data_IF_934504955814
#
_entry.id   IF_934504955814
#
_cell.length_a   1.000
_cell.length_b   1.000
_cell.length_c   1.000
_cell.angle_alpha   90.00
_cell.angle_beta   90.00
_cell.angle_gamma   90.00
#
_symmetry.space_group_name_H-M   'P 1'
#
loop_
_entity.id
_entity.type
_entity.pdbx_description
1 polymer ?
#
# COMPACT_ATOMS: atom_id res chain seq x y z
N UNK A 1 18.25 47.11 7.56
CA UNK A 1 17.03 46.71 7.42
C UNK A 1 16.49 45.99 8.29
N UNK A 2 15.71 46.01 9.06
CA UNK A 2 15.00 45.05 10.26
C UNK A 2 13.91 44.36 9.23
N UNK A 3 13.73 42.85 10.18
CA UNK A 3 12.50 42.06 10.43
C UNK A 3 11.31 42.02 9.05
N UNK A 4 11.11 40.42 8.84
CA UNK A 4 10.71 39.81 9.44
C UNK A 4 10.76 38.24 9.00
N UNK A 5 10.59 37.57 10.09
CA UNK A 5 10.47 35.97 10.22
C UNK A 5 8.80 35.77 9.59
N UNK A 6 8.34 34.70 9.08
CA UNK A 6 7.28 34.02 8.65
C UNK A 6 7.77 32.65 8.76
N UNK A 7 7.44 32.19 9.63
CA UNK A 7 7.42 30.69 10.45
C UNK A 7 6.08 30.60 9.65
N UNK A 8 6.07 29.75 8.76
CA UNK A 8 4.33 28.87 8.87
C UNK A 8 4.90 27.24 8.97
N UNK A 9 4.69 26.73 10.45
CA UNK A 9 4.54 25.27 11.02
C UNK A 9 3.12 25.13 11.27
N UNK A 10 2.64 24.77 10.04
CA UNK A 10 0.96 23.66 10.59
C UNK A 10 0.99 22.69 9.98
N UNK A 11 1.06 21.39 10.38
CA UNK A 11 0.23 20.25 10.65
C UNK A 11 -0.92 20.77 9.96
N UNK A 12 -1.81 20.02 8.88
CA UNK A 12 -3.22 19.74 8.99
C UNK A 12 -3.15 18.53 7.53
N UNK A 13 -4.18 17.35 8.10
CA UNK A 13 -4.20 15.96 7.31
C UNK A 13 -5.38 16.46 6.18
N UNK A 14 -5.01 17.05 5.07
CA UNK A 14 -6.19 16.90 4.15
C UNK A 14 -5.67 16.21 3.03
N UNK A 15 -6.84 15.08 2.64
CA UNK A 15 -7.53 14.30 1.77
C UNK A 15 -8.01 15.17 0.81
N UNK A 16 -6.87 15.70 -0.05
CA UNK A 16 -7.37 16.24 -1.53
C UNK A 16 -6.45 16.10 -2.44
N UNK A 17 -7.09 15.31 -3.54
CA UNK A 17 -6.61 15.28 -5.19
C UNK A 17 -5.70 16.49 -5.49
N UNK A 18 -4.62 16.12 -6.17
CA UNK A 18 -3.68 17.04 -6.71
C UNK A 18 -4.01 16.42 -8.33
N UNK A 19 -3.85 17.58 -9.37
CA UNK A 19 -4.59 17.12 -11.04
C UNK A 19 -3.49 16.68 -11.68
N UNK A 20 -4.85 15.77 -12.26
CA UNK A 20 -4.83 15.38 -13.58
C UNK A 20 -3.29 15.85 -14.53
N UNK A 21 -2.83 14.71 -15.07
CA UNK A 21 -2.22 14.72 -16.43
C UNK A 21 -2.17 13.33 -16.59
N UNK A 22 -2.92 12.79 -17.75
CA UNK A 22 -2.78 11.79 -19.00
C UNK A 22 -4.22 10.89 -17.53
N UNK A 23 -5.92 10.95 -18.49
CA UNK A 23 -6.54 10.23 -17.72
C UNK A 23 -6.76 8.90 -18.99
N UNK A 24 -5.47 8.64 -19.30
CA UNK A 24 -5.57 7.06 -20.50
C UNK A 24 -5.32 6.08 -19.63
N UNK A 25 -5.24 6.04 -18.27
CA UNK A 25 -5.62 4.37 -16.90
C UNK A 25 -4.61 5.12 -16.04
N UNK A 26 -5.49 6.03 -15.27
CA UNK A 26 -4.95 6.16 -13.85
C UNK A 26 -5.54 4.44 -13.22
N UNK A 27 -4.53 3.50 -12.70
CA UNK A 27 -5.11 2.38 -12.03
C UNK A 27 -5.08 2.16 -10.98
N UNK A 28 -6.04 1.94 -10.35
CA UNK A 28 -6.89 2.84 -8.71
C UNK A 28 -6.33 1.08 -7.93
N UNK A 29 -6.26 1.47 -6.67
CA UNK A 29 -5.42 0.51 -5.88
C UNK A 29 -6.52 -0.73 -6.00
N UNK A 30 -8.02 -0.12 -6.26
CA UNK A 30 -9.07 -1.62 -6.17
C UNK A 30 -8.45 -2.67 -7.18
N UNK A 31 -7.98 -1.92 -8.78
CA UNK A 31 -7.79 -2.70 -9.73
C UNK A 31 -6.35 -3.50 -9.66
N UNK A 32 -5.33 -2.81 -8.78
CA UNK A 32 -4.50 -4.14 -8.64
C UNK A 32 -4.79 -4.51 -7.62
N UNK A 33 -5.60 -4.44 -6.27
CA UNK A 33 -6.26 -5.94 -5.76
C UNK A 33 -7.25 -7.44 -6.42
N UNK A 34 -7.97 -6.31 -7.35
CA UNK A 34 -8.25 -7.60 -8.62
C UNK A 34 -7.96 -8.09 -9.22
N UNK A 35 -6.55 -7.32 -9.85
CA UNK A 35 -5.19 -8.61 -10.51
C UNK A 35 -4.38 -8.38 -9.73
N UNK A 36 -4.56 -8.73 -8.59
CA UNK A 36 -3.95 -9.52 -7.60
C UNK A 36 -4.55 -11.19 -7.28
N UNK A 37 -5.91 -10.63 -6.76
CA UNK A 37 -7.18 -11.82 -6.87
C UNK A 37 -6.77 -12.80 -8.16
N UNK A 38 -6.35 -12.17 -8.99
CA UNK A 38 -6.83 -13.20 -10.63
C UNK A 38 -5.85 -13.65 -10.92
N UNK A 39 -4.31 -13.05 -9.92
CA UNK A 39 -3.28 -13.78 -10.36
C UNK A 39 -3.09 -15.12 -9.25
N UNK A 40 -3.60 -14.71 -8.33
CA UNK A 40 -3.83 -16.02 -7.03
C UNK A 40 -4.83 -17.12 -7.64
N UNK A 41 -6.15 -16.87 -8.16
CA UNK A 41 -7.08 -17.80 -8.67
C UNK A 41 -6.29 -18.57 -10.24
N UNK A 42 -5.14 -17.47 -10.52
CA UNK A 42 -4.84 -18.52 -11.67
C UNK A 42 -3.61 -19.68 -11.49
N UNK A 43 -2.69 -19.38 -9.86
CA UNK A 43 -2.26 -20.04 -9.08
C UNK A 43 -0.67 -19.09 -9.37
N UNK A 44 -0.80 -17.73 -9.66
CA UNK A 44 0.46 -17.08 -9.62
C UNK A 44 0.34 -15.78 -8.43
N UNK A 45 0.96 -17.18 -7.74
CA UNK A 45 1.38 -16.30 -6.02
C UNK A 45 2.41 -15.20 -6.09
N UNK A 46 3.50 -15.58 -6.82
CA UNK A 46 4.08 -14.56 -7.04
C UNK A 46 3.86 -13.28 -7.78
N UNK A 47 2.93 -13.62 -8.76
CA UNK A 47 2.33 -12.18 -9.68
C UNK A 47 1.77 -11.65 -8.56
N UNK A 48 0.75 -12.41 -7.58
CA UNK A 48 0.46 -11.74 -6.62
C UNK A 48 1.01 -10.62 -5.65
N UNK A 49 2.27 -11.27 -5.21
CA UNK A 49 2.93 -10.56 -4.26
C UNK A 49 3.86 -9.50 -4.53
N UNK A 50 3.52 -9.37 -6.17
CA UNK A 50 4.46 -8.20 -6.73
C UNK A 50 3.50 -7.43 -7.07
N UNK A 51 2.65 -7.45 -7.38
CA UNK A 51 1.44 -6.58 -7.11
C UNK A 51 1.16 -5.47 -5.98
N UNK A 52 1.00 -6.71 -4.80
CA UNK A 52 1.03 -6.04 -3.26
C UNK A 52 2.14 -5.24 -2.96
N UNK A 53 3.52 -5.53 -3.64
CA UNK A 53 4.74 -4.48 -3.32
C UNK A 53 4.63 -3.10 -4.11
N UNK A 54 3.91 -3.18 -5.53
CA UNK A 54 3.80 -2.39 -5.81
C UNK A 54 2.55 -1.19 -5.42
N UNK A 55 1.61 -2.09 -4.85
CA UNK A 55 0.68 -1.24 -3.79
C UNK A 55 1.06 -0.31 -2.90
N UNK A 56 1.72 -1.31 -2.49
CA UNK A 56 3.19 -0.49 -0.90
C UNK A 56 3.93 0.26 -0.91
N UNK A 57 4.95 0.67 -2.27
CA UNK A 57 5.65 0.97 -3.07
C UNK A 57 4.86 2.45 -2.99
N UNK A 58 3.19 2.53 -3.30
CA UNK A 58 3.00 4.15 -3.81
C UNK A 58 1.70 3.86 -2.13
N UNK A 59 1.18 3.66 -2.12
CA UNK A 59 0.30 3.17 -0.44
C UNK A 59 1.23 2.69 0.46
N UNK A 60 2.36 3.05 0.93
CA UNK A 60 2.70 2.32 2.40
C UNK A 60 2.19 2.09 3.19
N UNK A 61 1.01 2.96 3.75
CA UNK A 61 0.15 2.44 4.92
C UNK A 61 -1.41 2.28 4.40
N UNK A 62 -1.30 1.06 3.04
CA UNK A 62 -1.99 0.82 3.29
C UNK A 62 -2.62 -0.88 3.41
N UNK A 63 -2.76 -1.23 4.64
CA UNK A 63 -3.15 -1.50 5.81
C UNK A 63 -3.54 -3.42 5.28
N UNK A 64 -4.36 -2.92 3.92
CA UNK A 64 -5.24 -4.26 3.58
C UNK A 64 -4.05 -4.88 2.13
N UNK A 65 -3.06 -4.32 1.45
CA UNK A 65 -2.08 -5.01 1.27
C UNK A 65 -1.00 -5.34 2.13
N UNK A 66 -0.78 -5.46 3.25
CA UNK A 66 -0.11 -5.88 4.26
C UNK A 66 -0.58 -6.86 4.58
N UNK A 67 -2.05 -7.03 4.97
CA UNK A 67 -2.76 -7.89 5.20
C UNK A 67 -2.83 -9.08 4.52
N UNK A 68 -3.02 -8.90 2.77
CA UNK A 68 -3.45 -9.75 2.04
C UNK A 68 -1.80 -9.95 1.71
N UNK A 69 -0.68 -8.96 1.69
CA UNK A 69 0.56 -10.09 1.33
C UNK A 69 1.08 -11.06 2.65
N UNK A 70 0.69 -10.56 3.44
CA UNK A 70 1.31 -11.94 4.43
C UNK A 70 0.43 -13.07 4.40
N UNK A 71 -0.94 -12.99 4.44
CA UNK A 71 -1.85 -14.03 4.01
C UNK A 71 -0.76 -15.00 3.12
N UNK A 72 -0.82 -14.23 1.51
CA UNK A 72 -0.07 -15.11 0.58
C UNK A 72 0.89 -15.69 0.64
N UNK A 73 1.98 -15.43 1.61
CA UNK A 73 3.36 -15.34 2.35
C UNK A 73 2.57 -17.25 3.00
N UNK A 74 1.75 -16.56 4.00
CA UNK A 74 1.67 -17.59 4.92
C UNK A 74 0.71 -19.29 4.33
N UNK A 75 -0.08 -18.81 3.94
CA UNK A 75 -1.02 -19.61 2.90
C UNK A 75 -0.19 -20.69 1.71
N UNK A 76 0.64 -19.88 0.44
CA UNK A 76 0.96 -20.26 -0.66
C UNK A 76 2.73 -20.57 -0.51
N UNK A 77 3.17 -19.75 0.17
CA UNK A 77 4.55 -19.59 0.61
C UNK A 77 5.12 -20.68 1.47
N UNK A 78 4.61 -20.57 2.62
CA UNK A 78 5.01 -21.36 3.87
C UNK A 78 6.03 -20.41 4.47
N UNK A 79 6.31 -19.11 4.27
CA UNK A 79 7.57 -17.93 4.61
C UNK A 79 6.71 -17.56 5.86
N UNK A 80 6.34 -17.48 6.94
CA UNK A 80 5.82 -17.71 8.20
C UNK A 80 6.48 -16.47 8.73
N UNK A 81 8.01 -16.21 9.07
CA UNK A 81 8.83 -14.90 9.68
C UNK A 81 8.40 -13.86 8.78
N UNK A 82 8.59 -14.02 7.10
CA UNK A 82 7.97 -12.88 6.69
C UNK A 82 6.62 -12.86 6.77
N UNK A 83 5.56 -13.59 6.72
CA UNK A 83 4.16 -12.98 7.12
C UNK A 83 3.73 -12.26 8.50
N UNK A 84 4.40 -12.83 9.62
CA UNK A 84 4.38 -12.87 10.82
C UNK A 84 4.85 -10.99 10.24
N UNK A 85 6.44 -10.31 9.75
CA UNK A 85 6.85 -8.95 9.68
C UNK A 85 5.75 -8.14 8.83
N UNK A 86 5.04 -9.24 7.76
CA UNK A 86 4.13 -8.38 7.11
C UNK A 86 2.91 -7.67 8.02
N UNK A 87 2.43 -8.65 8.74
CA UNK A 87 1.30 -8.67 10.24
C UNK A 87 1.70 -7.35 11.21
N UNK A 88 3.32 -7.60 11.26
CA UNK A 88 3.62 -6.14 12.22
C UNK A 88 3.42 -5.10 11.74
N UNK A 89 3.60 -5.09 9.88
CA UNK A 89 3.40 -3.60 9.54
C UNK A 89 2.30 -3.36 9.74
N UNK A 90 1.18 -4.04 9.14
CA UNK A 90 -0.40 -4.03 9.24
C UNK A 90 -0.70 -3.31 10.97
N UNK A 91 -0.38 -3.93 12.17
CA UNK A 91 -0.41 -3.53 13.21
C UNK A 91 0.18 -2.32 13.56
N UNK A 92 1.13 -2.22 12.58
CA UNK A 92 1.80 -0.76 12.86
C UNK A 92 0.89 0.92 12.48
N UNK A 93 0.75 0.30 11.48
CA UNK A 93 -0.74 1.49 10.78
C UNK A 93 -2.22 1.35 11.39
N UNK A 94 -2.47 0.27 11.76
CA UNK A 94 -3.94 0.30 12.72
C UNK A 94 -3.54 -0.66 13.87
N UNK A 95 -3.66 -0.58 14.79
CA UNK A 95 -3.02 -1.28 15.78
C UNK A 95 -4.52 -1.29 16.66
N UNK A 96 -5.61 -1.18 16.51
CA UNK A 96 -6.81 -1.08 17.37
C UNK A 96 -7.90 -2.58 17.02
#
# INVERSE_FOLDING_TARGET
MSLHEASWNWVEVESEGAPMEDVSSFKTVEDWESDATIALTRGDVFGALRIYEEILKVYPQYLKAWYNRAVILEQYVSDKPQALWCYDQALKIDPN
#
